data_IF_992305279312
#
_entry.id   IF_992305279312
#
_cell.length_a   1.000
_cell.length_b   1.000
_cell.length_c   1.000
_cell.angle_alpha   90.00
_cell.angle_beta   90.00
_cell.angle_gamma   90.00
#
_symmetry.space_group_name_H-M   'P 1'
#
loop_
_entity.id
_entity.type
_entity.pdbx_description
1 polymer ?
#
# COMPACT_ATOMS: atom_id res chain seq x y z
N UNK A 1 3.94 26.34 -3.26
CA UNK A 1 4.68 25.36 -4.32
C UNK A 1 6.27 24.56 -3.56
N UNK A 2 6.79 25.17 -2.95
CA UNK A 2 8.26 24.59 -2.14
C UNK A 2 8.19 23.58 -1.23
N UNK A 3 7.11 23.67 -0.06
CA UNK A 3 6.59 22.29 0.67
C UNK A 3 6.24 21.66 0.08
N UNK A 4 5.30 21.33 -1.36
CA UNK A 4 4.94 20.30 -2.15
C UNK A 4 6.15 19.90 -2.83
N UNK A 5 7.63 20.25 -3.35
CA UNK A 5 8.55 19.96 -3.93
C UNK A 5 8.91 19.09 -3.12
N UNK A 6 9.56 19.67 -1.63
CA UNK A 6 10.36 18.60 -0.52
C UNK A 6 9.03 17.55 -0.21
N UNK A 7 7.75 17.48 -0.34
CA UNK A 7 6.84 16.06 0.31
C UNK A 7 7.29 15.18 -1.68
N UNK A 8 6.93 16.14 -2.45
CA UNK A 8 7.16 15.13 -3.83
C UNK A 8 8.56 14.02 -3.96
N UNK A 9 9.82 15.36 -3.46
CA UNK A 9 11.59 14.66 -3.05
C UNK A 9 10.92 13.48 -2.28
N UNK A 10 10.57 13.57 -0.72
CA UNK A 10 10.46 11.95 0.30
C UNK A 10 9.58 10.69 -0.37
N UNK A 11 8.51 11.72 -1.54
CA UNK A 11 7.95 10.07 -2.19
C UNK A 11 8.94 9.52 -3.01
N UNK A 12 9.37 10.12 -3.52
CA UNK A 12 10.13 9.47 -4.80
C UNK A 12 11.46 8.96 -3.77
N UNK A 13 12.28 9.45 -2.75
CA UNK A 13 12.92 8.58 -2.08
C UNK A 13 12.47 7.41 -1.56
N UNK A 14 11.22 7.82 -0.86
CA UNK A 14 10.55 6.78 -0.39
C UNK A 14 10.24 5.62 -1.11
N UNK A 15 9.80 5.74 -2.01
CA UNK A 15 9.78 5.01 -3.68
C UNK A 15 10.88 3.88 -3.71
N UNK A 16 11.89 4.59 -3.87
CA UNK A 16 13.07 4.16 -4.65
C UNK A 16 14.03 3.32 -3.44
N UNK A 17 14.01 3.69 -1.99
CA UNK A 17 14.33 2.88 -1.18
C UNK A 17 13.41 1.78 -1.04
N UNK A 18 11.97 1.90 -0.84
CA UNK A 18 11.05 0.27 -0.85
C UNK A 18 11.17 -0.94 -2.52
N UNK A 19 11.60 0.06 -3.71
CA UNK A 19 12.10 -0.68 -5.02
C UNK A 19 13.39 -1.35 -4.63
N UNK A 20 14.10 -0.74 -4.16
CA UNK A 20 15.21 -1.65 -3.26
C UNK A 20 15.47 -2.31 -2.01
N UNK A 21 14.66 -2.34 -1.23
CA UNK A 21 14.23 -3.48 -0.38
C UNK A 21 13.76 -4.33 -0.25
N UNK A 22 12.55 -4.27 -0.98
CA UNK A 22 11.91 -5.36 -1.57
C UNK A 22 12.83 -6.88 -2.00
N UNK A 23 13.36 -6.66 -3.44
CA UNK A 23 14.17 -7.17 -4.10
C UNK A 23 15.23 -7.79 -3.06
N UNK A 24 16.04 -6.99 -2.30
CA UNK A 24 17.22 -7.35 -1.12
C UNK A 24 16.36 -8.31 -0.10
N UNK A 25 15.67 -7.94 0.28
CA UNK A 25 14.73 -8.49 1.36
C UNK A 25 14.83 -10.27 0.61
N UNK A 26 14.07 -10.19 -0.65
CA UNK A 26 13.46 -11.25 -1.30
C UNK A 26 14.23 -12.26 -1.46
N UNK A 27 15.84 -11.68 -2.16
CA UNK A 27 17.21 -12.36 -2.12
C UNK A 27 17.63 -12.80 -0.79
N UNK A 28 17.70 -12.11 -0.04
CA UNK A 28 18.19 -12.55 1.77
C UNK A 28 17.15 -13.54 2.09
N UNK A 29 16.27 -14.03 1.70
CA UNK A 29 15.06 -15.01 2.06
C UNK A 29 15.20 -16.31 1.46
N UNK A 30 15.07 -15.91 0.05
CA UNK A 30 16.19 -17.03 -0.61
C UNK A 30 16.81 -17.46 -0.46
N UNK A 31 18.04 -16.87 -0.07
CA UNK A 31 19.60 -17.83 0.32
C UNK A 31 19.24 -18.41 2.07
N UNK A 32 18.37 -18.09 2.52
CA UNK A 32 18.27 -18.62 4.14
C UNK A 32 17.36 -19.54 4.43
N UNK A 33 16.54 -19.47 3.33
CA UNK A 33 14.77 -20.79 3.56
C UNK A 33 15.49 -21.36 2.41
N UNK A 34 16.15 -21.10 1.32
CA UNK A 34 16.74 -22.34 0.24
C UNK A 34 15.08 -22.26 -0.73
N UNK A 35 15.25 -22.85 -1.88
CA UNK A 35 14.71 -22.84 -3.14
C UNK A 35 13.19 -23.80 -2.78
N UNK A 36 12.30 -23.01 -2.61
CA UNK A 36 11.16 -23.61 -1.97
C UNK A 36 9.70 -23.13 -3.36
N UNK A 37 8.94 -24.45 -3.05
CA UNK A 37 7.39 -23.66 -3.72
C UNK A 37 7.09 -21.81 -2.95
N UNK A 38 7.53 -21.58 -1.87
CA UNK A 38 7.50 -20.26 -1.19
C UNK A 38 8.31 -19.02 -1.91
N UNK A 39 9.06 -19.76 -2.96
CA UNK A 39 10.18 -18.59 -3.42
C UNK A 39 9.86 -18.42 -4.21
N UNK A 40 9.17 -18.93 -5.51
CA UNK A 40 8.79 -18.46 -6.90
C UNK A 40 7.15 -17.38 -6.24
N UNK A 41 6.35 -17.56 -5.53
CA UNK A 41 5.67 -16.56 -5.12
C UNK A 41 5.84 -15.58 -4.35
N UNK A 42 6.58 -15.55 -3.38
CA UNK A 42 7.56 -14.26 -3.04
C UNK A 42 8.09 -13.54 -4.17
N UNK A 43 8.97 -13.95 -5.29
CA UNK A 43 9.82 -13.17 -6.42
C UNK A 43 8.58 -12.83 -7.00
N UNK A 44 7.66 -13.18 -7.30
CA UNK A 44 6.76 -12.96 -8.45
C UNK A 44 6.01 -11.89 -7.83
N UNK A 45 5.74 -12.05 -6.42
CA UNK A 45 4.93 -10.53 -5.65
C UNK A 45 5.67 -9.08 -5.39
N UNK A 46 7.39 -9.99 -5.55
CA UNK A 46 7.71 -8.63 -4.69
C UNK A 46 8.19 -8.26 -6.29
N UNK A 47 8.35 -8.81 -7.37
CA UNK A 47 8.79 -7.93 -8.53
C UNK A 47 7.35 -7.18 -9.36
N UNK A 48 5.82 -7.86 -8.49
CA UNK A 48 4.58 -7.16 -8.88
C UNK A 48 4.69 -5.86 -7.93
N UNK A 49 5.08 -5.67 -6.96
CA UNK A 49 5.04 -4.68 -6.26
C UNK A 49 6.04 -3.44 -6.78
N UNK A 50 7.32 -4.28 -6.69
CA UNK A 50 8.34 -3.34 -6.86
C UNK A 50 7.61 -2.53 -8.69
N UNK A 51 7.57 -2.87 -9.37
CA UNK A 51 6.93 -2.72 -10.90
C UNK A 51 5.96 -1.50 -10.57
N UNK A 52 5.46 -1.46 -9.94
CA UNK A 52 4.05 -1.14 -9.53
C UNK A 52 4.72 0.67 -8.88
N UNK A 53 5.52 0.41 -8.34
CA UNK A 53 6.25 1.40 -6.78
C UNK A 53 6.78 2.14 -8.29
N UNK A 54 8.18 1.28 -9.36
CA UNK A 54 8.45 1.76 -9.99
C UNK A 54 7.91 3.13 -10.98
N UNK A 55 6.78 2.17 -10.86
CA UNK A 55 5.94 3.79 -12.22
C UNK A 55 5.62 4.81 -11.58
N UNK A 56 4.95 4.94 -10.26
CA UNK A 56 5.02 6.04 -9.31
C UNK A 56 6.24 6.80 -9.11
N UNK A 57 7.60 5.95 -9.18
CA UNK A 57 8.79 6.89 -8.66
C UNK A 57 9.03 7.12 -10.08
N UNK A 58 8.93 6.98 -11.34
CA UNK A 58 8.60 7.63 -11.96
C UNK A 58 8.25 8.94 -12.55
N UNK A 59 6.73 8.79 -12.08
CA UNK A 59 6.47 9.65 -13.04
C UNK A 59 6.19 11.22 -11.95
N UNK A 60 6.73 10.86 -10.34
CA UNK A 60 6.70 11.40 -9.57
C UNK A 60 8.32 12.12 -10.11
N UNK A 61 8.87 11.59 -10.29
CA UNK A 61 10.54 12.08 -10.54
C UNK A 61 10.45 13.48 -12.00
N UNK A 62 9.50 12.44 -13.09
CA UNK A 62 9.22 13.68 -14.01
C UNK A 62 8.56 14.67 -13.76
N UNK A 63 7.52 14.60 -12.97
CA UNK A 63 6.92 15.77 -12.40
C UNK A 63 8.48 16.79 -11.66
N UNK A 64 9.00 16.51 -10.50
CA UNK A 64 9.71 17.06 -10.53
C UNK A 64 10.51 17.78 -11.08
N UNK A 65 11.15 17.62 -12.92
CA UNK A 65 11.97 18.06 -13.52
C UNK A 65 11.18 18.97 -14.60
N UNK A 66 9.65 19.38 -14.47
CA UNK A 66 9.35 19.73 -15.03
C UNK A 66 7.56 20.50 -14.00
N UNK A 67 7.98 21.55 -14.40
CA UNK A 67 6.62 22.48 -13.30
C UNK A 67 5.49 22.68 -13.86
N UNK A 68 5.20 22.64 -14.90
CA UNK A 68 3.33 22.47 -15.30
C UNK A 68 3.14 20.83 -14.85
N UNK A 69 4.18 20.01 -15.14
CA UNK A 69 3.57 18.49 -14.78
C UNK A 69 3.69 18.73 -13.08
N UNK A 70 4.35 18.83 -12.59
CA UNK A 70 4.13 19.41 -10.90
C UNK A 70 3.25 19.99 -10.25
N UNK A 71 2.73 20.85 -11.26
CA UNK A 71 1.72 21.92 -10.78
C UNK A 71 0.18 21.17 -10.97
N UNK A 72 0.29 20.46 -12.07
CA UNK A 72 -1.15 19.65 -12.26
C UNK A 72 -1.13 18.63 -11.18
N UNK A 73 -0.13 18.00 -11.01
CA UNK A 73 -0.40 17.07 -9.65
C UNK A 73 -0.84 18.06 -8.27
N UNK A 74 -0.06 18.97 -8.15
CA UNK A 74 -0.71 19.58 -7.09
C UNK A 74 -2.12 19.92 -7.33
N UNK A 75 -2.66 20.26 -8.46
CA UNK A 75 -4.10 21.06 -8.13
C UNK A 75 -4.94 19.90 -8.37
N UNK A 76 -4.72 18.53 -8.97
CA UNK A 76 -5.44 17.09 -8.91
C UNK A 76 -5.49 16.55 -7.34
N UNK A 77 -4.00 17.42 -6.81
CA UNK A 77 -4.32 16.76 -5.31
C UNK A 77 -5.20 17.50 -4.15
N UNK A 78 -4.86 18.60 -4.51
CA UNK A 78 -5.81 19.67 -3.74
C UNK A 78 -7.38 19.81 -3.71
N UNK A 79 -7.36 19.69 -5.16
CA UNK A 79 -8.98 19.44 -5.77
C UNK A 79 -9.88 18.38 -4.94
N UNK A 80 -10.80 19.52 -4.33
CA UNK A 80 -11.85 18.92 -3.09
C UNK A 80 -12.80 17.74 -3.73
N UNK A 81 -12.74 18.11 -5.09
CA UNK A 81 -13.73 17.18 -5.66
C UNK A 81 -12.94 15.48 -5.97
N UNK A 82 -11.68 15.47 -6.37
CA UNK A 82 -10.55 14.48 -6.37
C UNK A 82 -11.11 13.66 -5.00
N UNK A 83 -10.61 15.07 -4.07
CA UNK A 83 -10.10 14.19 -2.22
C UNK A 83 -11.52 13.44 -2.06
N UNK A 84 -12.77 14.35 -2.34
CA UNK A 84 -14.14 13.95 -2.07
C UNK A 84 -14.01 12.13 -2.94
N UNK A 85 -13.45 11.94 -3.93
CA UNK A 85 -14.04 10.96 -4.57
C UNK A 85 -12.88 9.59 -4.13
N UNK A 86 -11.89 10.25 -3.53
CA UNK A 86 -10.58 9.74 -2.86
C UNK A 86 -11.49 8.84 -1.74
N UNK A 87 -11.67 9.63 -0.97
CA UNK A 87 -12.01 9.57 0.38
C UNK A 87 -13.29 8.36 0.21
N UNK A 88 -13.98 8.38 -0.56
CA UNK A 88 -15.54 7.93 -0.80
C UNK A 88 -15.01 6.42 -0.88
N UNK A 89 -13.91 6.47 -2.11
CA UNK A 89 -13.78 5.11 -2.68
C UNK A 89 -12.87 4.53 -1.67
N UNK A 90 -12.40 4.79 -1.11
CA UNK A 90 -11.36 4.32 0.06
C UNK A 90 -12.43 3.67 1.36
N UNK A 91 -13.42 4.14 1.36
CA UNK A 91 -14.07 3.83 2.51
C UNK A 91 -14.93 2.67 1.72
N UNK A 92 -15.57 3.21 0.84
CA UNK A 92 -16.33 1.51 0.29
C UNK A 92 -15.32 0.18 -0.09
N UNK A 93 -14.19 0.86 -0.52
CA UNK A 93 -13.32 -0.44 -0.97
C UNK A 93 -12.78 -1.47 0.77
N UNK A 94 -12.77 -0.48 1.51
CA UNK A 94 -12.54 -1.04 3.04
C UNK A 94 -13.48 -1.97 3.42
N UNK A 95 -15.04 -1.56 3.35
CA UNK A 95 -16.28 -1.63 3.95
C UNK A 95 -16.05 -3.16 2.58
N UNK A 96 -16.01 -3.44 1.23
CA UNK A 96 -16.09 -4.05 0.82
C UNK A 96 -15.16 -5.73 0.44
N UNK A 97 -13.75 -4.67 1.22
CA UNK A 97 -12.89 -5.68 1.64
C UNK A 97 -13.25 -6.76 3.17
N UNK A 98 -13.83 -5.70 4.10
CA UNK A 98 -14.33 -7.02 5.22
C UNK A 98 -15.60 -7.89 5.03
N UNK A 99 -16.59 -7.09 4.27
CA UNK A 99 -17.24 -8.57 3.58
C UNK A 99 -16.85 -9.63 2.96
N UNK A 100 -15.86 -9.38 2.53
CA UNK A 100 -15.07 -10.28 1.63
C UNK A 100 -14.12 -11.08 2.36
N UNK A 101 -13.36 -10.56 3.69
CA UNK A 101 -12.72 -11.39 4.06
C UNK A 101 -13.57 -12.18 5.83
N UNK A 102 -15.01 -11.67 5.94
CA UNK A 102 -15.82 -12.31 6.33
C UNK A 102 -16.16 -13.58 6.24
N UNK A 103 -16.52 -13.23 4.95
CA UNK A 103 -17.32 -14.64 3.72
C UNK A 103 -15.56 -15.44 3.72
N UNK A 104 -14.76 -15.21 3.14
CA UNK A 104 -13.33 -16.30 3.67
C UNK A 104 -13.02 -16.76 4.72
N UNK A 105 -13.22 -15.86 5.62
CA UNK A 105 -13.13 -16.54 7.47
C UNK A 105 -14.41 -18.05 7.44
N UNK A 106 -15.65 -17.80 7.32
CA UNK A 106 -16.91 -18.89 7.29
C UNK A 106 -16.12 -19.59 6.06
N UNK A 107 -15.95 -19.99 5.05
CA UNK A 107 -15.76 -20.76 4.03
C UNK A 107 -14.11 -21.48 5.35
N UNK A 108 -13.10 -20.85 5.23
CA UNK A 108 -11.90 -21.66 5.74
C UNK A 108 -12.22 -21.90 6.96
N UNK A 109 -13.05 -21.63 7.76
CA UNK A 109 -13.58 -22.50 8.94
C UNK A 109 -13.98 -23.21 8.82
N UNK A 110 -14.41 -24.08 7.86
CA UNK A 110 -14.70 -25.43 7.88
C UNK A 110 -13.75 -26.41 6.23
N UNK A 111 -12.48 -25.37 5.82
CA UNK A 111 -11.72 -26.44 5.08
C UNK A 111 -10.31 -26.07 6.01
N UNK A 112 -10.14 -25.18 6.21
CA UNK A 112 -8.85 -25.35 6.87
C UNK A 112 -8.33 -24.66 7.99
N UNK A 113 -8.61 -24.61 9.37
CA UNK A 113 -8.58 -23.93 10.35
C UNK A 113 -7.80 -23.01 10.63
N UNK A 114 -6.04 -23.38 10.24
CA UNK A 114 -5.12 -22.60 10.27
C UNK A 114 -5.35 -21.27 9.74
N UNK A 115 -5.52 -21.64 8.50
CA UNK A 115 -5.76 -20.71 7.65
C UNK A 115 -7.15 -19.24 8.21
N UNK A 116 -7.92 -20.02 8.52
CA UNK A 116 -9.26 -19.40 9.08
C UNK A 116 -8.33 -18.30 10.70
N UNK A 117 -7.55 -18.98 11.40
CA UNK A 117 -6.78 -17.94 12.29
C UNK A 117 -6.23 -17.09 12.00
N UNK A 118 -5.09 -17.28 10.88
CA UNK A 118 -4.57 -15.88 10.15
C UNK A 118 -5.59 -14.93 9.20
N UNK A 119 -6.98 -15.23 8.87
CA UNK A 119 -7.81 -14.28 8.67
C UNK A 119 -8.03 -13.45 9.65
N UNK A 120 -8.48 -14.02 11.24
CA UNK A 120 -9.24 -13.33 12.02
C UNK A 120 -7.52 -12.57 12.59
N UNK A 121 -6.50 -13.19 12.79
CA UNK A 121 -5.61 -12.21 12.63
C UNK A 121 -5.34 -11.09 12.15
N UNK A 122 -5.29 -11.01 10.73
CA UNK A 122 -5.48 -9.80 9.91
C UNK A 122 -6.29 -8.95 10.05
N UNK A 123 -7.85 -9.57 10.62
CA UNK A 123 -8.85 -8.41 10.54
C UNK A 123 -8.56 -7.94 11.89
N UNK A 124 -8.20 -8.44 12.71
CA UNK A 124 -8.05 -7.70 13.99
C UNK A 124 -6.92 -6.53 14.34
N UNK A 125 -5.99 -6.63 13.34
CA UNK A 125 -4.99 -6.11 12.94
C UNK A 125 -5.81 -4.91 11.97
N UNK A 126 -6.33 -4.92 10.92
CA UNK A 126 -7.18 -4.29 10.41
C UNK A 126 -8.20 -3.28 11.41
N UNK A 127 -8.83 -3.75 12.00
CA UNK A 127 -9.52 -2.97 13.46
C UNK A 127 -8.68 -2.24 14.56
N UNK A 128 -7.84 -2.65 14.64
CA UNK A 128 -7.23 -1.83 15.76
C UNK A 128 -6.07 -0.89 14.87
N UNK A 129 -6.04 -0.75 13.84
CA UNK A 129 -5.20 0.42 12.95
C UNK A 129 -6.07 1.19 12.43
N UNK A 130 -7.37 0.92 12.41
CA UNK A 130 -8.62 1.56 12.07
C UNK A 130 -9.13 3.15 13.15
N UNK A 131 -8.85 2.09 14.78
CA UNK A 131 -9.39 2.51 15.50
C UNK A 131 -8.08 3.85 16.07
N UNK A 132 -6.83 3.27 15.59
CA UNK A 132 -5.81 4.20 16.26
C UNK A 132 -5.76 5.15 14.64
N UNK A 133 -5.90 5.41 13.65
CA UNK A 133 -6.31 6.26 12.74
C UNK A 133 -7.25 6.91 12.98
N UNK A 134 -8.47 6.97 13.32
CA UNK A 134 -9.77 7.21 13.84
C UNK A 134 -9.18 8.29 14.88
N UNK A 135 -8.93 7.47 16.24
CA UNK A 135 -7.99 8.37 17.31
C UNK A 135 -7.30 9.81 17.26
N UNK A 136 -6.69 9.33 15.99
CA UNK A 136 -5.52 10.40 15.81
C UNK A 136 -5.70 11.63 14.80
N UNK A 137 -6.62 11.39 13.76
CA UNK A 137 -7.27 12.43 13.14
C UNK A 137 -8.36 13.19 13.68
N UNK A 138 -9.12 12.14 14.91
CA UNK A 138 -10.56 12.81 15.39
C UNK A 138 -9.54 14.22 16.55
N UNK A 139 -8.86 14.02 16.53
CA UNK A 139 -7.78 14.83 17.67
C UNK A 139 -7.15 15.91 16.88
N UNK A 140 -6.62 16.23 15.58
CA UNK A 140 -5.87 16.62 14.54
C UNK A 140 -6.78 17.49 13.73
N UNK A 141 -8.12 17.43 13.29
CA UNK A 141 -9.29 18.33 13.08
C UNK A 141 -9.79 18.62 14.13
#
# INVERSE_FOLDING_TARGET
MENFKKSLKKRVLFGTVYCLAVPVLTILLHLIVGSTKAAGFTSGFATGIAGVTFTFVIRYARALKDEEKMRAIYIKENDEREQAIAARTAKSTFYTMLVMLSVAMLVTAYVNWQICIVLVIVTLILALTTVIWNAYYSKKL
#
